data_IF_684463544582
#
_entry.id   IF_684463544582
#
_cell.length_a   1.000
_cell.length_b   1.000
_cell.length_c   1.000
_cell.angle_alpha   90.00
_cell.angle_beta   90.00
_cell.angle_gamma   90.00
#
_symmetry.space_group_name_H-M   'P 1'
#
loop_
_entity.id
_entity.type
_entity.pdbx_description
1 polymer ?
#
# COMPACT_ATOMS: atom_id res chain seq x y z
N UNK A 1 57.19 -40.68 38.97
CA UNK A 1 57.96 -39.54 38.28
C UNK A 1 57.33 -39.80 37.09
N UNK A 2 56.84 -38.59 36.36
CA UNK A 2 57.05 -38.30 34.95
C UNK A 2 56.08 -38.87 33.66
N UNK A 3 54.88 -38.64 33.21
CA UNK A 3 55.43 -37.94 32.12
C UNK A 3 54.71 -39.03 31.33
N UNK A 4 53.89 -38.70 29.97
CA UNK A 4 53.41 -37.54 29.39
C UNK A 4 51.94 -37.69 28.84
N UNK A 5 51.14 -36.40 28.15
CA UNK A 5 49.96 -36.36 27.49
C UNK A 5 50.06 -37.21 26.10
N UNK A 6 48.77 -37.49 25.89
CA UNK A 6 48.04 -37.50 24.61
C UNK A 6 46.96 -37.18 24.73
N UNK A 7 45.28 -35.78 25.01
CA UNK A 7 44.17 -36.13 24.41
C UNK A 7 44.13 -35.70 23.62
N UNK A 8 43.84 -36.28 22.06
CA UNK A 8 43.50 -35.80 21.02
C UNK A 8 42.16 -34.80 20.69
N UNK A 9 42.47 -33.62 20.73
CA UNK A 9 41.04 -32.69 20.12
C UNK A 9 40.65 -33.57 19.34
N UNK A 10 38.97 -33.58 19.43
CA UNK A 10 37.53 -33.22 18.48
C UNK A 10 37.76 -32.05 17.87
N UNK A 11 37.85 -31.78 16.73
CA UNK A 11 37.73 -30.24 15.99
C UNK A 11 36.42 -29.91 16.37
N UNK A 12 36.15 -28.66 16.48
CA UNK A 12 35.42 -28.13 16.77
C UNK A 12 34.46 -27.69 15.75
N UNK A 13 33.51 -28.38 15.41
CA UNK A 13 32.35 -27.78 14.01
C UNK A 13 32.05 -25.69 14.44
N UNK A 14 32.41 -25.31 13.40
CA UNK A 14 32.27 -23.67 13.34
C UNK A 14 30.78 -23.53 13.55
N UNK A 15 30.39 -22.92 14.78
CA UNK A 15 28.98 -22.67 14.99
C UNK A 15 28.57 -21.55 13.28
N UNK A 16 27.78 -22.46 12.77
CA UNK A 16 26.88 -22.17 11.51
C UNK A 16 25.83 -20.75 11.89
N UNK A 17 27.21 -19.72 11.18
CA UNK A 17 26.37 -18.54 11.35
C UNK A 17 24.91 -18.30 10.51
N UNK A 18 23.48 -19.21 11.03
CA UNK A 18 22.62 -18.69 10.55
C UNK A 18 22.29 -17.19 10.31
N UNK A 19 22.38 -16.93 9.31
CA UNK A 19 22.19 -15.15 8.43
C UNK A 19 20.84 -15.21 8.51
N UNK A 20 20.21 -14.83 9.62
CA UNK A 20 18.68 -14.51 10.31
C UNK A 20 18.04 -13.30 9.02
N UNK A 21 17.59 -14.45 7.93
CA UNK A 21 16.91 -13.94 6.64
C UNK A 21 16.11 -12.72 7.63
N UNK A 22 16.50 -11.45 7.91
CA UNK A 22 15.41 -10.46 8.91
C UNK A 22 14.35 -10.04 7.97
N UNK A 23 13.40 -11.32 7.90
CA UNK A 23 12.23 -10.96 6.93
C UNK A 23 11.41 -9.48 7.43
N UNK A 24 11.24 -8.51 6.88
CA UNK A 24 11.17 -7.25 6.95
C UNK A 24 9.31 -7.24 7.04
N UNK A 25 8.67 -7.11 7.91
CA UNK A 25 7.20 -7.52 8.66
C UNK A 25 6.19 -6.39 7.04
N UNK A 26 5.43 -7.19 6.54
CA UNK A 26 4.58 -6.33 5.43
C UNK A 26 3.38 -5.41 5.89
N UNK A 27 3.20 -4.39 5.23
CA UNK A 27 2.54 -3.63 5.80
C UNK A 27 1.30 -3.05 4.43
N UNK A 28 0.16 -2.73 4.65
CA UNK A 28 -0.74 -1.95 3.32
C UNK A 28 -0.66 -0.45 3.30
N UNK A 29 -0.99 -0.25 4.44
CA UNK A 29 -0.77 1.07 4.20
C UNK A 29 0.44 2.43 5.59
N UNK A 30 0.35 3.30 4.81
CA UNK A 30 1.56 4.44 5.15
C UNK A 30 0.88 5.41 6.03
N UNK A 31 0.10 5.32 6.90
CA UNK A 31 -0.60 6.58 7.46
C UNK A 31 0.29 7.55 8.42
N UNK A 32 1.47 6.94 9.10
CA UNK A 32 1.81 7.39 10.16
C UNK A 32 3.49 7.64 9.73
N UNK A 33 3.52 6.90 8.46
CA UNK A 33 5.70 7.29 8.33
C UNK A 33 6.00 7.83 7.22
N UNK A 34 7.13 7.50 6.78
CA UNK A 34 8.56 8.39 5.72
C UNK A 34 8.29 6.97 5.25
N UNK A 35 7.59 7.14 3.90
CA UNK A 35 7.90 5.74 2.66
C UNK A 35 9.19 6.18 1.74
N UNK A 36 9.47 4.91 1.53
CA UNK A 36 10.74 5.17 0.48
C UNK A 36 10.72 4.01 -0.70
N UNK A 37 11.59 4.47 -1.37
CA UNK A 37 11.39 3.78 -2.89
C UNK A 37 12.77 3.27 -2.70
N UNK A 38 13.18 1.57 -3.35
CA UNK A 38 14.06 0.86 -3.69
C UNK A 38 14.33 1.56 -5.28
N UNK A 39 15.78 2.07 -5.54
CA UNK A 39 15.33 2.31 -7.37
C UNK A 39 17.07 1.94 -7.56
N UNK A 40 17.00 1.55 -8.74
CA UNK A 40 18.57 1.24 -9.29
C UNK A 40 19.27 2.45 -9.68
N UNK A 41 20.17 2.51 -9.40
CA UNK A 41 20.98 3.90 -9.54
C UNK A 41 22.36 3.42 -9.88
N UNK A 42 22.42 4.00 -11.27
CA UNK A 42 23.61 3.16 -11.74
C UNK A 42 24.09 1.70 -11.58
N UNK A 43 22.98 1.10 -11.44
CA UNK A 43 23.74 -0.62 -11.44
C UNK A 43 23.47 -1.08 -9.87
N UNK A 44 23.43 0.21 -8.75
CA UNK A 44 23.41 -0.05 -6.89
C UNK A 44 22.14 0.19 -7.04
N UNK A 45 21.23 -0.80 -6.13
CA UNK A 45 20.04 -0.83 -5.53
C UNK A 45 20.38 0.03 -4.54
N UNK A 46 19.25 1.76 -4.59
CA UNK A 46 19.30 2.53 -3.12
C UNK A 46 18.03 2.83 -2.70
N UNK A 47 18.05 3.54 -1.73
CA UNK A 47 16.70 3.90 -0.95
C UNK A 47 16.79 5.06 -0.96
N UNK A 48 15.39 5.72 -1.55
CA UNK A 48 15.08 7.21 -1.89
C UNK A 48 13.68 7.41 -1.19
N UNK A 49 13.80 8.73 -0.66
CA UNK A 49 12.43 9.45 0.07
C UNK A 49 11.52 9.68 -0.99
N UNK A 50 9.97 9.28 -0.69
CA UNK A 50 9.36 9.81 -1.57
C UNK A 50 8.01 10.67 -0.89
N UNK A 51 7.92 10.52 0.32
CA UNK A 51 7.29 11.34 1.12
C UNK A 51 7.45 12.95 0.84
N UNK A 52 6.87 13.64 1.59
CA UNK A 52 7.17 15.14 1.23
C UNK A 52 7.98 15.82 2.06
N UNK A 53 8.63 16.48 1.97
CA UNK A 53 9.39 17.48 2.69
C UNK A 53 10.98 17.10 3.04
N UNK A 54 11.54 16.26 2.26
CA UNK A 54 12.17 15.65 2.32
C UNK A 54 13.23 15.49 1.34
N UNK A 55 14.35 15.89 0.81
CA UNK A 55 15.42 16.41 -0.53
C UNK A 55 15.31 14.21 -0.92
N UNK A 56 14.94 14.25 -2.27
CA UNK A 56 14.26 12.58 -3.01
C UNK A 56 16.06 12.60 -3.35
N UNK A 57 17.15 13.24 -3.54
CA UNK A 57 17.92 13.21 -3.95
C UNK A 57 19.42 11.85 -3.21
N UNK A 58 18.48 12.63 -1.49
CA UNK A 58 19.66 11.32 -0.68
C UNK A 58 19.30 10.30 -0.68
N UNK A 59 20.51 9.06 -0.38
CA UNK A 59 19.89 7.91 0.07
C UNK A 59 19.52 7.79 1.51
N UNK A 60 18.84 6.91 1.80
CA UNK A 60 18.34 6.50 3.16
C UNK A 60 19.12 5.05 3.27
N UNK A 61 19.78 4.72 4.55
CA UNK A 61 20.86 3.75 4.39
C UNK A 61 19.95 2.81 5.30
N UNK A 62 19.22 1.72 4.59
CA UNK A 62 18.46 0.61 5.05
C UNK A 62 19.72 -0.45 4.66
N UNK A 63 19.50 -1.75 5.80
CA UNK A 63 20.31 -3.01 4.81
C UNK A 63 19.82 -3.22 3.73
N UNK A 64 21.17 -4.02 3.40
CA UNK A 64 21.38 -4.51 1.70
C UNK A 64 20.02 -5.77 1.24
N UNK A 65 19.87 -6.40 2.19
CA UNK A 65 19.06 -7.95 2.20
C UNK A 65 17.45 -7.60 2.02
N UNK A 66 17.28 -6.37 2.22
CA UNK A 66 16.33 -5.81 2.10
C UNK A 66 15.92 -5.00 0.89
N UNK A 67 16.75 -4.78 0.16
CA UNK A 67 16.50 -3.58 -1.12
C UNK A 67 16.23 -4.40 -2.42
N UNK A 68 15.02 -4.04 -2.52
CA UNK A 68 14.38 -5.11 -3.73
C UNK A 68 13.62 -4.12 -4.81
N UNK A 69 14.55 -4.01 -5.96
CA UNK A 69 14.04 -2.59 -6.74
C UNK A 69 12.88 -2.42 -7.05
N UNK A 70 11.88 -1.59 -6.99
CA UNK A 70 10.68 -1.24 -7.17
C UNK A 70 10.29 -1.19 -6.52
N UNK A 71 10.51 -1.68 -4.87
CA UNK A 71 9.69 -2.32 -4.00
C UNK A 71 9.69 -0.93 -2.89
N UNK A 72 8.40 -0.85 -2.41
CA UNK A 72 8.13 0.35 -1.43
C UNK A 72 7.68 0.21 0.01
N UNK A 73 8.61 0.68 1.23
CA UNK A 73 9.28 0.42 2.06
C UNK A 73 8.15 1.77 2.96
N UNK A 74 8.15 1.75 4.52
CA UNK A 74 7.68 2.38 5.57
C UNK A 74 8.47 2.64 6.68
N UNK A 75 8.79 3.62 7.75
CA UNK A 75 9.91 3.58 8.17
C UNK A 75 8.84 4.58 8.90
N UNK A 76 9.15 4.96 10.39
CA UNK A 76 8.88 5.54 11.73
C UNK A 76 9.19 7.02 11.42
N UNK A 77 10.28 7.17 10.92
CA UNK A 77 11.06 8.83 10.57
C UNK A 77 12.40 8.17 9.67
N UNK A 78 13.09 9.26 9.54
CA UNK A 78 14.22 9.52 8.60
C UNK A 78 15.04 10.85 9.33
N UNK A 79 15.92 10.64 9.91
CA UNK A 79 17.38 11.34 10.40
C UNK A 79 18.62 11.63 9.37
N UNK A 80 18.46 13.41 9.01
CA UNK A 80 19.48 13.64 8.13
C UNK A 80 20.95 13.64 8.56
N UNK A 81 21.91 12.84 8.01
CA UNK A 81 23.40 12.74 8.77
C UNK A 81 23.83 13.87 9.02
N UNK A 82 24.92 14.13 9.64
CA UNK A 82 25.63 14.93 10.22
C UNK A 82 26.32 15.86 9.29
N UNK A 83 26.73 14.62 7.98
CA UNK A 83 27.25 15.25 7.20
C UNK A 83 26.14 16.16 5.64
N UNK A 84 24.95 15.96 5.88
CA UNK A 84 23.73 16.42 5.04
C UNK A 84 24.01 15.19 3.96
N UNK A 85 24.97 14.35 3.43
CA UNK A 85 24.64 13.64 2.37
C UNK A 85 24.01 11.93 2.31
N UNK A 86 23.55 11.97 3.76
CA UNK A 86 22.45 10.49 3.23
C UNK A 86 21.22 10.80 4.57
N UNK A 87 20.44 10.20 4.50
CA UNK A 87 19.35 9.72 5.78
C UNK A 87 19.68 8.47 6.12
N UNK A 88 19.37 7.99 7.86
CA UNK A 88 19.01 7.02 8.27
C UNK A 88 17.81 6.86 9.00
N UNK A 89 16.75 5.68 8.37
CA UNK A 89 15.68 5.23 9.01
C UNK A 89 15.80 5.23 11.14
N UNK A 90 14.43 5.53 11.13
CA UNK A 90 14.47 5.61 12.13
C UNK A 90 12.89 4.51 12.25
N UNK A 91 13.27 3.85 13.98
CA UNK A 91 12.03 2.82 14.49
C UNK A 91 12.25 1.56 12.69
N UNK A 92 11.24 1.21 12.92
CA UNK A 92 10.91 -0.40 12.35
C UNK A 92 10.71 0.10 10.73
N UNK A 93 11.89 -0.59 9.64
CA UNK A 93 11.70 -0.99 8.53
C UNK A 93 10.84 -1.48 8.14
N UNK A 94 9.37 -1.59 7.51
CA UNK A 94 8.34 -2.13 7.33
C UNK A 94 8.06 -2.29 5.35
N UNK A 95 7.87 -3.38 4.91
CA UNK A 95 7.67 -3.40 3.73
C UNK A 95 6.12 -3.13 3.23
N UNK A 96 6.17 -1.95 2.64
CA UNK A 96 5.00 -1.51 1.79
C UNK A 96 4.48 -2.09 0.85
N UNK A 97 3.55 -2.76 0.63
CA UNK A 97 2.79 -3.45 -0.30
C UNK A 97 2.27 -2.46 -0.96
N UNK A 98 2.35 -2.06 -2.50
CA UNK A 98 1.71 -1.64 -3.69
C UNK A 98 0.43 -2.70 -3.58
N UNK A 99 -0.95 -1.46 -3.39
CA UNK A 99 -2.64 -2.28 -3.22
C UNK A 99 -2.78 -2.36 -4.82
N UNK A 100 -2.72 -3.75 -5.39
CA UNK A 100 -2.64 -3.62 -6.58
C UNK A 100 -3.60 -2.98 -7.68
N UNK A 101 -3.06 -2.42 -8.42
CA UNK A 101 -4.53 -1.61 -9.27
C UNK A 101 -5.21 -1.98 -9.67
N UNK A 102 -6.20 -1.96 -9.44
CA UNK A 102 -7.70 -1.85 -9.97
C UNK A 102 -8.19 -1.65 -11.03
N UNK A 103 -8.76 -2.61 -11.58
CA UNK A 103 -9.36 -2.08 -13.02
C UNK A 103 -10.38 -1.00 -13.00
N UNK A 104 -10.81 -0.09 -13.27
CA UNK A 104 -12.44 0.79 -13.53
C UNK A 104 -13.23 -0.46 -13.65
N UNK A 105 -14.06 0.07 -12.71
CA UNK A 105 -15.32 -0.50 -12.85
C UNK A 105 -15.57 -0.31 -14.09
N UNK A 106 -16.25 -1.70 -14.68
CA UNK A 106 -17.03 -2.29 -15.98
C UNK A 106 -18.03 -2.92 -15.92
N UNK A 107 -19.25 -2.25 -15.81
CA UNK A 107 -20.70 -3.13 -15.51
C UNK A 107 -21.45 -2.58 -16.94
N UNK A 108 -21.82 -3.71 -17.51
CA UNK A 108 -22.86 -4.03 -18.39
C UNK A 108 -24.25 -4.14 -18.21
N UNK A 109 -25.67 -4.06 -18.74
CA UNK A 109 -26.78 -4.58 -18.36
C UNK A 109 -26.92 -3.93 -16.96
N UNK A 110 -28.08 -4.63 -16.35
CA UNK A 110 -29.11 -3.81 -15.24
C UNK A 110 -28.65 -4.08 -13.85
N UNK A 111 -29.06 -3.02 -12.87
CA UNK A 111 -28.65 -2.86 -11.59
C UNK A 111 -29.09 -4.13 -11.31
N UNK A 112 -29.88 -4.84 -11.36
CA UNK A 112 -30.41 -6.08 -10.71
C UNK A 112 -29.78 -7.09 -11.17
N UNK A 113 -28.83 -7.34 -11.95
CA UNK A 113 -28.59 -8.45 -12.04
C UNK A 113 -26.94 -8.48 -11.64
N UNK A 114 -26.43 -7.19 -10.90
CA UNK A 114 -25.13 -7.48 -10.29
C UNK A 114 -25.18 -8.34 -8.69
N UNK A 115 -23.72 -9.12 -8.52
CA UNK A 115 -24.03 -9.67 -7.25
C UNK A 115 -24.47 -8.88 -6.24
N UNK A 116 -24.26 -9.32 -5.23
CA UNK A 116 -25.48 -8.76 -3.81
C UNK A 116 -24.42 -9.02 -2.55
N UNK A 117 -24.39 -8.22 -2.14
CA UNK A 117 -23.41 -8.26 -0.43
C UNK A 117 -24.93 -7.37 0.45
N UNK A 118 -24.17 -7.76 1.73
CA UNK A 118 -24.98 -7.30 3.12
C UNK A 118 -24.33 -6.27 4.13
N UNK A 119 -22.76 -6.87 3.49
CA UNK A 119 -21.71 -6.15 4.38
C UNK A 119 -21.32 -4.67 2.94
N UNK A 120 -20.49 -4.34 3.79
CA UNK A 120 -19.51 -2.96 2.98
C UNK A 120 -18.46 -3.76 3.34
N UNK A 121 -18.01 -4.60 4.38
CA UNK A 121 -16.93 -4.91 4.61
C UNK A 121 -15.64 -3.81 4.25
N UNK A 122 -14.56 -4.28 3.71
CA UNK A 122 -13.24 -3.20 3.26
C UNK A 122 -13.62 -2.31 2.11
N UNK A 123 -14.53 -2.47 1.79
CA UNK A 123 -14.77 -1.84 -0.20
C UNK A 123 -15.22 -0.12 0.20
N UNK A 124 -16.09 0.38 -0.49
CA UNK A 124 -16.32 1.57 -0.31
C UNK A 124 -18.16 1.88 -0.81
N UNK A 125 -18.83 2.09 0.00
CA UNK A 125 -20.22 2.46 0.37
C UNK A 125 -20.50 3.71 -1.12
N UNK A 126 -21.08 3.80 -2.09
CA UNK A 126 -21.53 4.79 -2.96
C UNK A 126 -23.28 4.09 -2.83
N UNK A 127 -23.57 5.48 -3.42
CA UNK A 127 -25.19 5.87 -3.95
C UNK A 127 -25.35 6.46 -4.65
N UNK A 128 -26.44 6.08 -5.86
CA UNK A 128 -27.22 6.71 -6.75
C UNK A 128 -27.93 7.77 -6.20
N UNK A 129 -27.97 9.42 -6.30
CA UNK A 129 -28.50 10.66 -6.68
C UNK A 129 -28.79 11.65 -7.29
N UNK A 130 -30.25 11.66 -7.34
CA UNK A 130 -30.77 12.31 -8.35
C UNK A 130 -30.12 13.94 -8.24
N UNK A 131 -29.69 14.75 -9.61
CA UNK A 131 -28.75 16.02 -9.68
C UNK A 131 -29.27 16.45 -10.99
N UNK A 132 -30.43 17.22 -10.61
CA UNK A 132 -31.14 17.84 -11.85
C UNK A 132 -32.37 17.08 -12.59
N UNK A 133 -31.25 16.84 -13.92
CA UNK A 133 -32.24 16.06 -14.83
C UNK A 133 -31.13 14.50 -14.71
N UNK A 134 -30.06 14.17 -14.48
CA UNK A 134 -29.51 13.14 -14.11
C UNK A 134 -29.38 12.93 -12.84
N UNK A 135 -28.83 11.02 -13.02
CA UNK A 135 -28.37 10.41 -11.58
C UNK A 135 -26.94 10.22 -11.56
N UNK A 136 -26.72 10.72 -10.33
CA UNK A 136 -25.01 10.58 -10.56
C UNK A 136 -24.79 9.46 -8.86
N UNK A 137 -23.43 8.99 -9.14
CA UNK A 137 -22.88 8.26 -8.32
C UNK A 137 -22.37 9.17 -7.02
N UNK A 138 -21.83 9.09 -5.80
CA UNK A 138 -21.81 9.64 -4.89
C UNK A 138 -20.71 8.94 -3.77
N UNK A 139 -19.58 8.91 -3.24
CA UNK A 139 -19.78 8.43 -2.04
C UNK A 139 -20.27 8.49 -0.83
N UNK A 140 -20.63 8.11 0.04
CA UNK A 140 -21.49 7.40 1.40
C UNK A 140 -20.39 7.33 2.27
N UNK A 141 -19.40 6.40 2.24
CA UNK A 141 -18.34 6.29 3.35
C UNK A 141 -17.57 7.27 3.75
N UNK A 142 -17.31 7.46 5.32
CA UNK A 142 -16.89 8.66 6.24
C UNK A 142 -15.17 8.80 5.17
N UNK A 143 -14.65 9.64 5.15
CA UNK A 143 -13.33 10.02 4.87
C UNK A 143 -13.31 11.17 3.23
N UNK A 144 -14.58 10.60 2.61
CA UNK A 144 -14.58 10.90 1.17
C UNK A 144 -15.37 11.92 0.96
N UNK A 145 -14.89 13.31 0.03
CA UNK A 145 -16.00 14.58 0.11
C UNK A 145 -17.37 13.54 -0.65
N UNK A 146 -18.47 13.99 -0.01
CA UNK A 146 -19.51 13.63 -0.22
C UNK A 146 -19.74 14.45 -1.34
N UNK A 147 -19.58 15.68 -1.67
CA UNK A 147 -19.53 16.05 -2.67
C UNK A 147 -19.24 15.87 -4.75
N UNK A 148 -18.18 15.46 -4.73
CA UNK A 148 -17.41 14.81 -5.52
C UNK A 148 -18.47 13.76 -5.88
N UNK A 149 -18.62 13.56 -7.00
CA UNK A 149 -19.60 12.94 -8.19
C UNK A 149 -18.00 11.86 -8.16
N UNK A 150 -19.05 10.56 -8.63
CA UNK A 150 -18.86 9.19 -8.56
C UNK A 150 -18.19 8.46 -10.29
N UNK A 151 -17.12 8.77 -10.96
CA UNK A 151 -17.18 8.02 -12.13
C UNK A 151 -17.72 6.38 -12.18
N UNK A 152 -18.88 6.65 -12.20
CA UNK A 152 -19.77 4.97 -12.23
C UNK A 152 -20.32 4.35 -13.59
N UNK A 153 -20.62 3.51 -14.23
CA UNK A 153 -21.39 3.01 -15.28
C UNK A 153 -22.60 3.43 -15.07
N UNK A 154 -23.35 3.93 -16.13
CA UNK A 154 -24.15 4.83 -15.95
C UNK A 154 -25.59 3.71 -16.33
N UNK A 155 -25.92 2.71 -17.31
CA UNK A 155 -26.07 1.74 -17.34
C UNK A 155 -26.90 0.51 -16.32
N UNK A 156 -26.14 0.91 -15.24
CA UNK A 156 -26.47 0.67 -13.59
C UNK A 156 -26.67 1.20 -12.94
N UNK A 157 -26.87 2.73 -13.03
CA UNK A 157 -27.27 3.77 -12.26
C UNK A 157 -28.70 3.69 -11.55
N UNK A 158 -29.20 3.17 -10.62
CA UNK A 158 -30.46 3.22 -9.82
C UNK A 158 -30.82 4.39 -8.93
N UNK A 159 -31.63 5.02 -8.36
CA UNK A 159 -32.32 5.83 -7.20
C UNK A 159 -32.04 4.76 -6.32
N UNK A 160 -31.83 5.02 -5.31
CA UNK A 160 -32.08 4.49 -3.66
C UNK A 160 -31.29 3.05 -3.71
N UNK A 161 -30.49 3.16 -5.09
CA UNK A 161 -29.66 1.75 -5.08
C UNK A 161 -28.50 2.09 -3.82
N UNK A 162 -28.14 1.40 -3.27
CA UNK A 162 -26.52 1.55 -2.82
C UNK A 162 -25.58 0.29 -3.45
N UNK A 163 -24.47 0.81 -3.49
CA UNK A 163 -23.54 -0.05 -4.16
C UNK A 163 -22.37 -0.50 -3.29
N UNK A 164 -21.81 -1.24 -3.30
CA UNK A 164 -20.06 -1.64 -2.57
C UNK A 164 -19.13 -1.66 -4.10
N UNK A 165 -18.49 -0.76 -3.91
CA UNK A 165 -17.17 -1.35 -4.82
C UNK A 165 -15.97 -1.25 -4.13
N UNK A 166 -14.83 -1.64 -4.65
CA UNK A 166 -13.89 -2.12 -4.09
C UNK A 166 -13.11 -1.25 -3.53
N UNK A 167 -12.60 -0.20 -4.44
CA UNK A 167 -12.00 0.75 -4.50
C UNK A 167 -12.63 2.31 -5.15
N UNK A 168 -12.60 3.56 -4.41
CA UNK A 168 -12.56 4.93 -4.92
C UNK A 168 -11.13 5.78 -4.85
N UNK A 169 -10.79 6.29 -6.08
CA UNK A 169 -9.48 7.72 -5.59
C UNK A 169 -10.00 8.50 -6.49
N UNK A 170 -9.52 9.75 -6.03
CA UNK A 170 -9.66 10.91 -6.72
C UNK A 170 -8.92 11.31 -7.84
N UNK A 171 -10.01 11.69 -8.63
CA UNK A 171 -9.13 11.97 -10.15
C UNK A 171 -7.47 12.90 -9.92
N UNK A 172 -6.50 12.64 -10.78
CA UNK A 172 -5.14 13.43 -10.75
C UNK A 172 -5.70 15.20 -10.87
N UNK A 173 -6.91 15.50 -11.29
CA UNK A 173 -7.29 16.87 -11.15
C UNK A 173 -7.70 17.55 -10.66
N UNK A 174 -8.59 16.20 -9.43
CA UNK A 174 -9.58 16.53 -8.51
C UNK A 174 -10.95 16.73 -9.13
N UNK A 175 -11.90 17.38 -8.33
CA UNK A 175 -13.29 17.49 -8.18
C UNK A 175 -13.89 16.28 -8.55
N UNK A 176 -13.58 14.72 -8.60
CA UNK A 176 -14.42 13.78 -8.60
C UNK A 176 -13.57 12.39 -8.42
N UNK A 177 -14.64 10.93 -8.03
CA UNK A 177 -14.06 9.77 -7.98
C UNK A 177 -13.59 9.27 -9.35
N UNK A 178 -12.73 8.35 -8.99
CA UNK A 178 -12.76 6.78 -10.05
C UNK A 178 -13.39 5.72 -9.21
N UNK A 179 -14.46 4.87 -9.82
CA UNK A 179 -14.54 3.72 -9.04
C UNK A 179 -13.42 2.54 -9.56
N UNK A 180 -13.40 1.68 -8.59
CA UNK A 180 -12.24 0.32 -9.64
C UNK A 180 -12.65 -0.78 -8.80
N UNK A 181 -12.01 -2.16 -9.49
CA UNK A 181 -12.72 -3.49 -8.95
C UNK A 181 -14.22 -3.94 -9.35
N UNK A 182 -14.26 -4.68 -8.49
CA UNK A 182 -15.62 -5.20 -8.37
C UNK A 182 -16.90 -4.32 -7.74
N UNK A 183 -18.67 -4.38 -8.59
CA UNK A 183 -19.61 -3.44 -8.19
C UNK A 183 -20.00 -4.64 -7.40
N UNK A 184 -20.52 -4.84 -6.06
CA UNK A 184 -22.04 -5.37 -5.76
C UNK A 184 -23.26 -4.48 -5.15
N UNK A 185 -24.03 -4.71 -5.20
CA UNK A 185 -25.40 -4.05 -4.39
C UNK A 185 -25.77 -4.29 -2.94
N UNK A 186 -25.50 -3.52 -2.54
CA UNK A 186 -25.85 -3.76 -1.07
C UNK A 186 -27.20 -4.02 -0.63
N UNK A 187 -27.57 -4.76 0.16
CA UNK A 187 -29.13 -5.43 0.40
C UNK A 187 -29.32 -5.58 2.31
N UNK A 188 -29.99 -5.18 2.85
CA UNK A 188 -30.04 -5.63 3.98
C UNK A 188 -30.85 -6.49 3.86
N UNK A 189 -30.38 -7.32 4.93
CA UNK A 189 -30.74 -9.11 5.11
C UNK A 189 -31.99 -8.86 6.43
#
# INVERSE_FOLDING_TARGET
MLGDHEERSQDGNPPELHGQTEEVETVTESTSGVVLRCEKISGKLRMRVISEGYNPELNVQCPRSIREAGKTYVVDGVELSSNSKFYRPLGTIRRLLSRKKLPLVKATGSWQELETTDTVGEGVLIQCVPEGKKLRARVVSEGYNQDYNVRFPESIRAEGVFYVVDQVEEASHGGFYLAYGQVRRLVDN
#
